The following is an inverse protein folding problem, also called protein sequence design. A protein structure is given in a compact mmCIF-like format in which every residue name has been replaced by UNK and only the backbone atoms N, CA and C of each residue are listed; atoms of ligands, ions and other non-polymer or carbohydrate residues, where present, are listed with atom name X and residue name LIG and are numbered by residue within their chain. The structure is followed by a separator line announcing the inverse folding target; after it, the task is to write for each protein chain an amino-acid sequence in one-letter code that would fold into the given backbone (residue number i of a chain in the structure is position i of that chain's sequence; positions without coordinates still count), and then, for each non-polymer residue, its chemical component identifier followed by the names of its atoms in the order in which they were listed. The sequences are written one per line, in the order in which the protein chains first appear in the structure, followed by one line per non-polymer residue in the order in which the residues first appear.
data_IF_968096653828
#
_entry.id   IF_968096653828
#
_cell.length_a   1.000
_cell.length_b   1.000
_cell.length_c   1.000
_cell.angle_alpha   90.00
_cell.angle_beta   90.00
_cell.angle_gamma   90.00
#
_symmetry.space_group_name_H-M   'P 1'
#
loop_
_entity.id
_entity.type
_entity.pdbx_description
1 polymer ?
#
# COMPACT_ATOMS: atom_id res chain seq x y z
N UNK A 1 -10.66 23.62 -11.91
CA UNK A 1 -9.33 24.37 -11.48
C UNK A 1 -8.73 25.79 -12.66
N UNK A 2 -8.45 26.85 -12.39
CA UNK A 2 -8.46 27.69 -12.99
C UNK A 2 -6.47 28.42 -13.00
N UNK A 3 -6.29 28.61 -13.80
CA UNK A 3 -4.68 29.24 -13.51
C UNK A 3 -4.61 30.89 -14.16
N UNK A 4 -3.78 31.17 -13.91
CA UNK A 4 -3.33 32.63 -14.41
C UNK A 4 -2.11 32.43 -15.61
N UNK A 5 -2.53 33.13 -16.72
CA UNK A 5 -1.62 32.78 -17.62
C UNK A 5 0.11 33.53 -18.04
N UNK A 6 -0.32 34.60 -16.61
CA UNK A 6 0.96 35.16 -16.46
C UNK A 6 1.95 34.55 -15.56
N UNK A 7 1.79 34.37 -14.28
CA UNK A 7 2.87 33.33 -13.19
C UNK A 7 2.12 32.12 -12.72
N UNK A 8 1.52 31.47 -14.18
CA UNK A 8 1.28 29.95 -13.56
C UNK A 8 0.26 29.00 -12.15
N UNK A 9 -0.25 30.27 -11.10
CA UNK A 9 -0.20 29.78 -10.58
C UNK A 9 -1.71 29.86 -10.48
N UNK A 10 -2.47 28.46 -9.84
CA UNK A 10 -3.31 27.60 -9.77
C UNK A 10 -4.42 28.29 -8.63
N UNK A 11 -5.92 28.43 -8.96
CA UNK A 11 -6.71 29.08 -7.94
C UNK A 11 -7.90 28.33 -8.16
N UNK A 12 -8.75 28.33 -7.06
CA UNK A 12 -10.00 27.31 -7.20
C UNK A 12 -10.92 28.44 -7.81
N UNK A 13 -12.12 27.48 -8.31
CA UNK A 13 -12.93 27.97 -9.35
C UNK A 13 -13.65 29.10 -8.72
N UNK A 14 -13.82 29.65 -7.66
CA UNK A 14 -14.45 31.00 -7.15
C UNK A 14 -13.61 32.06 -7.64
N UNK A 15 -12.71 31.92 -8.00
CA UNK A 15 -11.60 32.88 -8.24
C UNK A 15 -11.58 32.89 -9.74
N UNK A 16 -11.79 34.45 -10.29
CA UNK A 16 -11.82 35.11 -11.52
C UNK A 16 -10.57 35.79 -12.02
N UNK A 17 -9.66 36.20 -10.86
CA UNK A 17 -8.61 37.65 -11.38
C UNK A 17 -7.40 36.44 -10.29
N UNK A 18 -6.12 36.58 -11.09
CA UNK A 18 -4.83 36.56 -10.45
C UNK A 18 -4.76 37.60 -9.33
N UNK A 19 -4.70 37.05 -8.21
CA UNK A 19 -4.31 38.21 -7.27
C UNK A 19 -2.55 39.28 -7.17
N UNK A 20 -1.70 38.58 -8.13
CA UNK A 20 -0.27 39.48 -8.26
C UNK A 20 -0.71 40.00 -9.61
N UNK A 21 -1.18 39.44 -10.39
CA UNK A 21 -0.66 39.67 -12.10
C UNK A 21 -1.93 40.25 -12.69
N UNK A 22 -3.47 40.77 -11.43
CA UNK A 22 -4.99 41.53 -11.84
C UNK A 22 -5.09 40.93 -13.27
N UNK A 23 -4.56 39.79 -13.45
CA UNK A 23 -5.31 39.34 -15.32
C UNK A 23 -6.57 37.95 -15.32
N UNK A 24 -7.16 38.14 -16.01
CA UNK A 24 -7.94 36.77 -15.75
C UNK A 24 -7.65 35.81 -15.89
N UNK A 25 -8.05 35.05 -15.24
CA UNK A 25 -7.40 33.17 -15.07
C UNK A 25 -8.20 32.40 -16.08
N UNK A 26 -7.72 31.20 -16.78
CA UNK A 26 -8.39 30.75 -17.58
C UNK A 26 -8.44 29.52 -16.98
N UNK A 27 -9.20 28.86 -17.74
CA UNK A 27 -9.77 27.53 -17.54
C UNK A 27 -8.76 26.28 -17.81
N UNK A 28 -7.77 25.88 -16.68
CA UNK A 28 -7.15 24.75 -17.47
C UNK A 28 -7.53 23.64 -18.03
N UNK A 29 -7.69 23.10 -19.49
CA UNK A 29 -8.21 22.16 -20.37
C UNK A 29 -7.05 21.13 -19.24
N UNK A 30 -7.85 20.22 -18.56
CA UNK A 30 -7.25 19.41 -17.94
C UNK A 30 -7.26 18.06 -19.29
N UNK A 31 -5.90 18.36 -20.04
CA UNK A 31 -5.22 16.90 -20.83
C UNK A 31 -5.42 15.46 -20.29
N UNK A 32 -6.37 14.76 -20.10
CA UNK A 32 -6.31 13.54 -19.61
C UNK A 32 -5.37 13.00 -20.68
N UNK A 33 -4.31 12.16 -19.31
CA UNK A 33 -3.22 11.88 -20.21
C UNK A 33 -4.13 10.63 -20.55
N UNK A 34 -3.56 9.44 -21.88
CA UNK A 34 -4.40 8.41 -22.16
C UNK A 34 -3.90 7.28 -20.74
N UNK A 35 -4.93 7.06 -20.22
CA UNK A 35 -4.99 5.70 -19.35
C UNK A 35 -4.44 4.53 -19.99
N UNK A 36 -2.87 4.56 -19.49
CA UNK A 36 -2.44 3.50 -19.85
C UNK A 36 -2.59 1.91 -19.26
N UNK A 37 -3.72 1.65 -19.79
CA UNK A 37 -4.62 0.17 -19.28
C UNK A 37 -3.60 -1.08 -19.49
N UNK A 38 -2.29 -0.78 -18.66
CA UNK A 38 -1.57 -1.73 -18.08
C UNK A 38 -2.01 -2.34 -17.04
N UNK A 39 -3.24 -2.71 -16.53
CA UNK A 39 -3.63 -3.92 -15.57
C UNK A 39 -3.68 -3.33 -14.62
N UNK A 40 -4.00 -1.95 -13.82
CA UNK A 40 -4.96 -1.58 -13.22
C UNK A 40 -5.47 -2.52 -12.14
N UNK A 41 -4.18 -3.19 -11.39
CA UNK A 41 -4.91 -3.93 -10.37
C UNK A 41 -5.27 -3.06 -8.98
N UNK A 42 -6.35 -3.35 -9.00
CA UNK A 42 -6.88 -2.04 -8.09
C UNK A 42 -6.11 -2.44 -6.58
N UNK A 43 -5.92 -0.82 -5.69
CA UNK A 43 -5.72 -0.99 -4.68
C UNK A 43 -6.28 -1.97 -3.69
N UNK A 44 -7.72 -1.57 -3.45
CA UNK A 44 -8.44 -2.55 -3.18
C UNK A 44 -8.03 -3.89 -3.15
N UNK A 45 -7.92 -4.58 -4.40
CA UNK A 45 -7.71 -5.87 -4.41
C UNK A 45 -6.59 -6.49 -3.75
N UNK A 46 -5.37 -5.57 -4.27
CA UNK A 46 -4.19 -6.15 -3.11
C UNK A 46 -4.18 -6.24 -2.01
N UNK A 47 -5.10 -5.09 -1.10
CA UNK A 47 -5.52 -5.29 0.30
C UNK A 47 -6.45 -6.21 0.44
N UNK A 48 -7.46 -6.72 0.11
CA UNK A 48 -7.81 -7.95 0.28
C UNK A 48 -6.99 -9.14 -0.04
N UNK A 49 -6.10 -8.99 -1.30
CA UNK A 49 -4.69 -10.46 -1.25
C UNK A 49 -4.25 -10.19 -0.10
N UNK A 50 -3.76 -9.02 0.35
CA UNK A 50 -2.86 -9.06 1.50
C UNK A 50 -3.46 -9.50 2.78
N UNK A 51 -5.31 -9.12 3.40
CA UNK A 51 -5.34 -9.97 4.48
C UNK A 51 -5.88 -11.02 4.52
N UNK A 52 -6.06 -11.29 2.78
CA UNK A 52 -6.31 -13.32 2.79
C UNK A 52 -4.97 -13.74 3.33
N UNK A 53 -3.72 -13.54 2.83
CA UNK A 53 -2.79 -13.53 2.99
C UNK A 53 -2.13 -13.99 4.29
N UNK A 54 -2.70 -12.84 5.12
CA UNK A 54 -2.05 -12.78 6.21
C UNK A 54 -3.07 -13.95 7.12
N UNK A 55 -4.33 -13.74 6.99
CA UNK A 55 -5.22 -14.75 7.83
C UNK A 55 -4.66 -16.47 7.41
N UNK A 56 -4.51 -16.34 6.30
CA UNK A 56 -4.15 -18.07 5.46
C UNK A 56 -2.45 -18.16 5.74
N UNK A 57 -1.46 -17.17 6.39
CA UNK A 57 -0.31 -17.60 6.47
C UNK A 57 -0.06 -18.87 7.35
N UNK A 58 -0.78 -18.82 8.39
CA UNK A 58 -0.61 -20.01 9.68
C UNK A 58 -0.58 -21.42 8.86
N UNK A 59 -1.61 -21.42 7.65
CA UNK A 59 -2.22 -22.83 7.32
C UNK A 59 -0.52 -23.03 6.33
N UNK A 60 -0.49 -21.91 5.42
CA UNK A 60 0.69 -22.24 4.77
C UNK A 60 2.04 -22.48 4.82
N UNK A 61 2.26 -21.72 6.41
CA UNK A 61 3.72 -22.06 6.77
C UNK A 61 3.62 -23.64 7.18
N UNK A 62 3.04 -23.58 8.00
CA UNK A 62 2.37 -25.13 8.67
C UNK A 62 2.81 -26.36 7.65
N UNK A 63 2.48 -26.29 6.47
CA UNK A 63 1.90 -27.00 5.64
C UNK A 63 3.84 -26.83 4.94
N UNK A 64 4.03 -25.74 4.61
CA UNK A 64 5.23 -25.81 3.85
C UNK A 64 6.95 -26.34 4.58
N UNK A 65 6.10 -25.70 6.22
CA UNK A 65 7.19 -26.54 6.96
C UNK A 65 7.31 -27.86 6.87
N UNK A 66 6.13 -28.22 6.80
CA UNK A 66 6.06 -30.28 6.71
C UNK A 66 6.49 -30.81 5.19
N UNK A 67 6.55 -29.74 4.56
CA UNK A 67 7.01 -30.44 3.23
C UNK A 67 8.36 -29.92 2.81
N UNK A 68 9.21 -29.15 3.72
CA UNK A 68 10.46 -28.72 3.84
C UNK A 68 11.47 -30.49 4.61
N UNK A 69 9.93 -30.63 5.94
CA UNK A 69 10.76 -31.96 6.88
C UNK A 69 10.51 -32.91 5.98
N UNK A 70 9.86 -33.02 5.44
CA UNK A 70 9.61 -34.73 4.69
C UNK A 70 10.89 -34.75 3.67
N UNK A 71 11.11 -33.60 2.88
CA UNK A 71 11.88 -33.70 1.94
C UNK A 71 13.55 -33.82 2.11
N UNK A 72 13.73 -33.29 3.67
CA UNK A 72 15.30 -33.41 4.14
C UNK A 72 15.52 -34.92 4.71
N UNK A 73 14.30 -35.81 4.63
CA UNK A 73 14.45 -36.80 5.74
C UNK A 73 14.86 -36.44 6.93
N UNK A 74 14.40 -35.56 7.92
CA UNK A 74 14.86 -35.33 8.79
C UNK A 74 14.46 -35.85 10.21
N UNK A 75 14.58 -37.35 10.56
CA UNK A 75 14.31 -37.78 11.12
C UNK A 75 14.36 -37.08 13.20
N UNK A 76 15.31 -36.51 13.37
CA UNK A 76 15.65 -35.79 14.37
C UNK A 76 15.49 -34.58 14.82
N UNK A 77 14.59 -33.83 14.67
CA UNK A 77 13.90 -32.58 14.85
C UNK A 77 12.77 -32.80 16.10
N UNK A 78 13.82 -32.63 17.39
CA UNK A 78 12.82 -32.42 18.41
C UNK A 78 11.08 -31.79 18.62
N UNK A 79 10.06 -31.82 19.79
CA UNK A 79 9.34 -30.73 19.42
C UNK A 79 9.10 -29.88 19.84
N UNK A 80 10.43 -29.20 20.73
CA UNK A 80 11.00 -27.72 20.75
C UNK A 80 11.41 -27.27 19.67
N UNK A 81 12.40 -27.48 18.94
CA UNK A 81 12.61 -26.65 17.71
C UNK A 81 11.39 -26.75 16.89
N UNK A 82 10.74 -27.62 17.29
CA UNK A 82 9.19 -27.03 16.21
C UNK A 82 8.34 -25.70 16.64
N UNK A 83 8.31 -26.12 18.34
CA UNK A 83 7.51 -24.59 19.02
C UNK A 83 8.44 -23.69 18.92
N UNK A 84 9.49 -23.64 18.69
CA UNK A 84 10.20 -22.47 18.54
C UNK A 84 10.02 -21.64 17.24
N UNK A 85 10.30 -22.54 16.25
CA UNK A 85 10.01 -21.99 14.70
C UNK A 85 8.77 -21.78 14.11
N UNK A 86 7.86 -21.94 15.04
CA UNK A 86 6.27 -22.00 14.89
C UNK A 86 6.27 -20.43 15.78
N UNK A 87 6.80 -19.91 16.90
CA UNK A 87 6.75 -18.73 17.48
C UNK A 87 7.46 -17.62 17.00
N UNK A 88 8.71 -18.00 16.01
CA UNK A 88 9.43 -16.93 15.33
C UNK A 88 8.40 -16.90 14.25
N UNK A 89 7.75 -17.89 13.66
CA UNK A 89 7.17 -17.01 12.51
C UNK A 89 5.76 -16.30 12.56
N UNK A 90 5.33 -16.64 13.92
CA UNK A 90 4.04 -15.52 14.04
C UNK A 90 4.22 -14.24 14.99
N UNK A 91 5.64 -14.14 15.29
CA UNK A 91 6.20 -13.58 15.41
C UNK A 91 6.78 -12.06 14.44
N UNK A 92 7.42 -12.98 13.38
CA UNK A 92 7.44 -12.24 11.69
C UNK A 92 6.40 -11.84 11.40
N UNK A 93 5.20 -12.64 11.69
CA UNK A 93 3.62 -12.11 10.79
C UNK A 93 3.57 -10.85 11.84
N UNK A 94 3.63 -11.05 12.91
CA UNK A 94 3.25 -9.55 13.51
C UNK A 94 4.17 -8.62 13.16
N UNK A 95 5.50 -8.85 12.85
CA UNK A 95 6.03 -7.78 12.42
C UNK A 95 5.96 -7.16 11.03
N UNK A 96 5.51 -7.93 9.84
CA UNK A 96 4.92 -7.53 8.94
C UNK A 96 4.02 -7.03 8.70
N UNK A 97 2.69 -7.73 9.60
CA UNK A 97 1.96 -6.78 9.34
C UNK A 97 1.61 -5.33 10.14
N UNK A 98 2.35 -4.91 11.25
CA UNK A 98 2.84 -3.94 11.49
C UNK A 98 3.56 -2.46 10.94
N UNK A 99 4.22 -3.42 9.80
CA UNK A 99 5.28 -2.90 8.75
C UNK A 99 4.60 -2.35 7.72
N UNK A 100 3.42 -3.30 7.23
CA UNK A 100 2.16 -2.77 6.29
C UNK A 100 0.62 -1.67 6.68
N UNK A 101 0.73 -2.36 7.83
CA UNK A 101 -0.16 -1.32 9.03
C UNK A 101 0.02 0.21 8.80
N UNK A 102 1.18 0.55 9.44
CA UNK A 102 2.28 1.71 9.73
C UNK A 102 2.44 2.53 8.68
N UNK A 103 2.65 2.17 7.59
CA UNK A 103 2.77 2.55 5.62
C UNK A 103 1.21 3.78 5.54
N UNK A 104 0.05 2.48 5.63
CA UNK A 104 -1.25 3.29 5.42
C UNK A 104 -1.56 3.84 6.83
N UNK A 105 -0.95 3.70 8.11
CA UNK A 105 -1.30 4.66 8.61
C UNK A 105 -0.78 6.07 8.75
N UNK A 106 0.68 6.15 8.24
CA UNK A 106 1.30 7.37 8.39
C UNK A 106 0.81 8.13 6.88
N UNK A 107 0.38 7.04 5.71
CA UNK A 107 -0.37 8.18 4.56
C UNK A 107 -1.81 8.81 4.70
N UNK A 108 -2.23 7.97 5.66
CA UNK A 108 -3.73 8.65 6.26
C UNK A 108 -3.97 10.20 7.60
N UNK A 109 -2.63 9.34 8.01
CA UNK A 109 -2.48 10.78 8.91
C UNK A 109 -1.34 12.13 8.11
N UNK A 110 -0.69 12.03 7.25
CA UNK A 110 -0.66 12.78 5.91
C UNK A 110 -1.20 13.25 5.29
N UNK A 111 -2.32 12.64 5.05
CA UNK A 111 -3.97 13.07 3.91
C UNK A 111 -4.63 14.27 5.08
N UNK A 112 -4.34 13.84 6.24
CA UNK A 112 -5.68 14.90 7.23
C UNK A 112 -5.18 16.13 7.64
N UNK A 113 -4.01 16.06 7.80
CA UNK A 113 -3.02 17.43 7.50
C UNK A 113 -2.49 18.45 6.77
N UNK A 114 -3.24 17.94 5.41
CA UNK A 114 -3.15 18.82 4.35
C UNK A 114 -4.58 19.64 3.98
#
# INVERSE_FOLDING_TARGET
MKQCPKCNSEYEEEYTICSDCNCELVEKEVIEEPENNNGKISKGFLFILAIVLILFSPIISFKLTLIYFNLVDVQQYSAENFKWMLGAYHQSLLVVGIIICLHCILYFYKSHKS
#
